data_IF_827665908700
#
_entry.id   IF_827665908700
#
_cell.length_a   1.000
_cell.length_b   1.000
_cell.length_c   1.000
_cell.angle_alpha   90.00
_cell.angle_beta   90.00
_cell.angle_gamma   90.00
#
_symmetry.space_group_name_H-M   'P 1'
#
loop_
_entity.id
_entity.type
_entity.pdbx_description
1 polymer ?
#
# COMPACT_ATOMS: atom_id res chain seq x y z
N UNK A 1 -12.97 -12.00 -5.11
CA UNK A 1 -12.83 -10.50 -6.21
C UNK A 1 -12.39 -11.14 -6.90
N UNK A 2 -12.59 -11.15 -8.23
CA UNK A 2 -11.49 -11.99 -8.88
C UNK A 2 -10.84 -10.97 -9.33
N UNK A 3 -8.92 -10.91 -9.10
CA UNK A 3 -7.96 -10.21 -9.57
C UNK A 3 -8.21 -8.75 -9.45
N UNK A 4 -8.35 -7.80 -8.73
CA UNK A 4 -8.37 -6.35 -8.93
C UNK A 4 -7.11 -5.94 -8.95
N UNK A 5 -6.62 -5.17 -10.00
CA UNK A 5 -5.16 -5.06 -10.40
C UNK A 5 -5.06 -3.15 -10.41
N UNK A 6 -6.59 -2.76 -10.93
CA UNK A 6 -6.31 -1.22 -10.37
C UNK A 6 -7.47 -0.81 -10.06
N UNK A 7 -6.98 0.26 -8.70
CA UNK A 7 -8.27 0.70 -8.09
C UNK A 7 -8.29 2.76 -8.39
N UNK A 8 -9.16 2.98 -9.05
CA UNK A 8 -8.96 4.22 -9.47
C UNK A 8 -10.42 4.92 -8.32
N UNK A 9 -10.24 5.95 -7.56
CA UNK A 9 -11.40 6.50 -6.80
C UNK A 9 -11.43 7.90 -6.87
N UNK A 10 -12.74 8.43 -7.14
CA UNK A 10 -12.36 9.61 -7.04
C UNK A 10 -14.10 10.47 -6.36
N UNK A 11 -13.56 10.85 -5.29
CA UNK A 11 -14.56 11.15 -3.76
C UNK A 11 -14.89 12.54 -3.87
N UNK A 12 -15.73 12.98 -4.26
CA UNK A 12 -15.83 14.70 -4.39
C UNK A 12 -16.35 15.55 -2.84
N UNK A 13 -16.99 14.33 -1.81
CA UNK A 13 -17.18 15.21 -0.66
C UNK A 13 -15.89 14.89 0.45
N UNK A 14 -15.91 15.46 1.64
CA UNK A 14 -15.08 14.87 2.34
C UNK A 14 -15.65 13.66 3.65
N UNK A 15 -14.94 12.48 2.94
CA UNK A 15 -15.05 11.31 3.79
C UNK A 15 -14.40 11.42 5.09
N UNK A 16 -15.02 11.91 5.70
CA UNK A 16 -14.64 11.79 7.13
C UNK A 16 -15.50 10.42 7.49
N UNK A 17 -15.22 9.21 7.72
CA UNK A 17 -15.28 8.01 8.17
C UNK A 17 -15.21 6.88 7.43
N UNK A 18 -14.64 6.60 6.34
CA UNK A 18 -14.91 5.58 5.02
C UNK A 18 -14.74 4.43 5.94
N UNK A 19 -15.54 3.87 6.75
CA UNK A 19 -15.08 2.49 7.44
C UNK A 19 -14.15 1.36 6.33
N UNK A 20 -15.05 1.49 5.05
CA UNK A 20 -14.80 1.06 3.40
C UNK A 20 -13.13 1.09 3.16
N UNK A 21 -12.56 1.76 3.45
CA UNK A 21 -10.80 2.54 2.68
C UNK A 21 -10.20 1.62 3.70
N UNK A 22 -10.10 0.71 4.50
CA UNK A 22 -9.40 -0.34 5.51
C UNK A 22 -8.91 -1.60 5.04
N UNK A 23 -9.64 -1.86 3.36
CA UNK A 23 -9.33 -3.00 2.97
C UNK A 23 -8.47 -2.43 1.49
N UNK A 24 -7.28 -2.39 1.37
CA UNK A 24 -6.44 -2.46 0.24
C UNK A 24 -6.12 -4.01 -0.45
N UNK A 25 -6.24 -4.34 -1.37
CA UNK A 25 -5.97 -5.36 -2.02
C UNK A 25 -4.34 -6.06 -2.11
N UNK A 26 -3.47 -6.72 -1.37
CA UNK A 26 -2.11 -6.94 -2.12
C UNK A 26 -2.07 -7.43 -3.42
N UNK A 27 -2.60 -7.48 -4.28
CA UNK A 27 -2.75 -7.53 -5.76
C UNK A 27 -2.75 -6.46 -6.51
N UNK A 28 -3.50 -5.07 -5.62
CA UNK A 28 -3.00 -3.82 -6.32
C UNK A 28 -2.00 -3.82 -7.31
N UNK A 29 -1.84 -3.30 -8.61
CA UNK A 29 -0.54 -2.69 -8.89
C UNK A 29 -0.40 -1.28 -9.35
N UNK A 30 -1.82 -0.84 -9.08
CA UNK A 30 -2.31 1.05 -9.74
C UNK A 30 -3.06 1.43 -8.75
N UNK A 31 -3.19 2.66 -8.06
CA UNK A 31 -3.91 2.76 -7.16
C UNK A 31 -3.82 4.10 -7.51
N UNK A 32 -4.86 4.93 -8.11
CA UNK A 32 -5.73 7.10 -8.73
C UNK A 32 -6.35 6.53 -6.99
N UNK A 33 -6.34 7.92 -6.39
CA UNK A 33 -7.31 7.58 -5.23
C UNK A 33 -7.38 9.12 -4.64
N UNK A 34 -8.74 10.29 -4.96
CA UNK A 34 -8.32 11.49 -5.24
C UNK A 34 -9.39 11.29 -3.33
N UNK A 35 -9.16 12.52 -2.34
CA UNK A 35 -9.47 12.72 -1.26
C UNK A 35 -9.42 11.23 -0.39
N UNK A 36 -7.76 10.49 -0.42
CA UNK A 36 -8.10 9.17 0.44
C UNK A 36 -7.79 9.49 2.04
N UNK A 37 -8.62 9.03 3.00
CA UNK A 37 -9.08 9.17 3.48
C UNK A 37 -8.08 8.97 5.21
N UNK A 38 -7.30 7.82 4.46
CA UNK A 38 -6.42 7.03 6.05
C UNK A 38 -5.26 7.72 5.97
N UNK A 39 -4.00 8.00 7.23
CA UNK A 39 -3.05 7.39 7.62
C UNK A 39 -2.69 7.15 8.87
N UNK A 40 -2.00 6.21 8.82
CA UNK A 40 -1.02 5.51 7.80
C UNK A 40 -2.26 4.95 6.58
N UNK A 41 -1.65 3.64 5.77
CA UNK A 41 -2.21 3.07 5.12
C UNK A 41 -2.63 1.55 5.68
N UNK A 42 -3.98 0.45 5.92
CA UNK A 42 -4.22 -0.05 6.37
C UNK A 42 -2.54 -1.47 6.70
N UNK A 43 -2.53 -2.04 7.86
CA UNK A 43 -1.17 -2.58 8.38
C UNK A 43 -1.38 -3.97 7.49
N UNK A 44 -2.52 -4.08 6.86
CA UNK A 44 -2.23 -5.66 6.22
C UNK A 44 -2.43 -5.50 4.65
N UNK A 45 -2.06 -4.12 3.92
CA UNK A 45 -1.82 -3.85 3.08
C UNK A 45 -0.33 -3.73 3.00
N UNK A 46 0.53 -4.62 2.14
CA UNK A 46 1.47 -4.77 2.01
C UNK A 46 1.65 -4.68 0.44
N UNK A 47 1.89 -3.84 -0.10
CA UNK A 47 2.34 -3.16 -1.31
C UNK A 47 3.33 -3.75 -2.42
N UNK A 48 3.68 -4.84 -2.30
CA UNK A 48 5.17 -5.25 -3.00
C UNK A 48 4.66 -5.76 -4.51
N UNK A 49 3.67 -5.51 -4.90
CA UNK A 49 3.14 -5.67 -6.45
C UNK A 49 2.63 -4.30 -6.81
N UNK A 50 2.74 -2.89 -5.98
CA UNK A 50 1.87 -1.92 -6.45
C UNK A 50 3.37 -1.15 -7.32
N UNK A 51 2.94 -1.03 -8.56
CA UNK A 51 3.77 0.01 -9.76
C UNK A 51 3.20 1.31 -9.81
N UNK A 52 2.34 1.57 -9.02
CA UNK A 52 1.98 3.24 -9.36
C UNK A 52 1.02 3.49 -8.61
N UNK A 53 1.47 4.46 -7.60
CA UNK A 53 0.52 5.02 -6.44
C UNK A 53 0.12 6.43 -6.67
N UNK A 54 -0.70 7.49 -7.39
CA UNK A 54 -1.34 8.48 -6.77
C UNK A 54 -2.49 8.65 -6.01
N UNK A 55 -1.88 9.55 -5.38
CA UNK A 55 -2.65 10.52 -4.05
C UNK A 55 -2.67 11.53 -4.04
N UNK A 56 -4.34 12.39 -4.37
CA UNK A 56 -4.55 13.78 -4.41
C UNK A 56 -5.35 14.00 -3.09
N UNK A 57 -5.12 15.31 -2.69
CA UNK A 57 -5.84 15.62 -1.85
C UNK A 57 -6.01 14.55 -0.40
N UNK A 58 -4.97 13.86 -0.22
CA UNK A 58 -5.01 12.79 0.88
C UNK A 58 -4.38 13.23 1.95
N UNK A 59 -4.69 12.18 2.93
CA UNK A 59 -4.62 12.80 4.44
C UNK A 59 -3.02 11.89 4.98
N UNK A 60 -1.96 10.95 3.94
CA UNK A 60 -1.12 10.46 4.19
C UNK A 60 0.08 10.96 4.94
N UNK A 61 0.82 10.83 6.08
CA UNK A 61 1.93 11.53 6.60
C UNK A 61 3.51 10.74 6.65
N UNK A 62 2.84 9.44 6.03
CA UNK A 62 4.04 8.11 5.40
C UNK A 62 3.72 7.30 4.85
N UNK A 63 4.41 6.86 3.33
CA UNK A 63 3.85 6.06 2.58
C UNK A 63 4.02 4.53 2.91
N UNK A 64 5.27 4.65 3.62
CA UNK A 64 5.74 2.85 4.07
C UNK A 64 7.26 3.41 5.45
N UNK A 65 7.12 2.35 6.23
CA UNK A 65 8.21 2.53 7.02
C UNK A 65 9.14 1.43 6.76
N UNK A 66 10.32 1.57 5.85
CA UNK A 66 11.03 0.59 4.94
C UNK A 66 10.92 -1.18 5.28
N UNK A 67 10.51 -1.51 4.60
CA UNK A 67 10.91 -2.90 4.35
C UNK A 67 12.31 -3.54 4.07
N UNK A 68 13.25 -3.50 5.06
CA UNK A 68 14.52 -3.54 5.10
C UNK A 68 14.04 -5.32 5.10
N UNK A 69 14.23 -6.14 4.07
CA UNK A 69 14.63 -7.42 3.84
C UNK A 69 15.88 -7.67 4.29
N UNK A 70 15.87 -8.55 5.34
CA UNK A 70 17.06 -8.78 6.02
C UNK A 70 17.61 -10.29 5.20
N UNK A 71 18.69 -9.86 4.01
CA UNK A 71 19.40 -10.57 3.12
C UNK A 71 20.49 -11.42 4.28
N UNK A 72 19.64 -12.48 5.01
CA UNK A 72 20.54 -13.47 5.30
C UNK A 72 21.51 -13.80 4.38
N UNK A 73 22.93 -13.57 4.42
CA UNK A 73 24.04 -14.27 3.50
C UNK A 73 24.42 -15.46 4.31
N UNK A 74 23.68 -16.29 3.28
CA UNK A 74 24.33 -17.46 3.89
C UNK A 74 25.82 -17.93 3.87
N UNK A 75 26.57 -17.25 5.02
CA UNK A 75 27.76 -17.69 4.79
C UNK A 75 28.50 -19.42 4.89
N UNK A 76 28.43 -20.08 4.44
CA UNK A 76 28.58 -21.45 4.19
C UNK A 76 30.50 -21.21 4.81
N UNK A 77 30.73 -21.74 6.13
CA UNK A 77 31.99 -21.59 6.81
C UNK A 77 32.52 -23.64 6.08
N UNK A 78 33.15 -23.32 5.24
CA UNK A 78 33.67 -24.58 5.10
C UNK A 78 35.08 -24.72 5.63
N UNK A 79 35.17 -25.66 6.62
CA UNK A 79 36.36 -26.31 7.74
C UNK A 79 37.16 -27.01 6.45
N UNK A 80 38.75 -26.85 6.69
CA UNK A 80 39.34 -27.58 6.08
C UNK A 80 40.46 -27.66 7.90
#
# INVERSE_FOLDING_TARGET
>A
MKKLRLLCVTTLDDLENVEGTNFLSNELQYISWFNYPASPFPDNFQPMKLAVLELSYNKQKELWKGYKSNCVSSTTVRSA
#
